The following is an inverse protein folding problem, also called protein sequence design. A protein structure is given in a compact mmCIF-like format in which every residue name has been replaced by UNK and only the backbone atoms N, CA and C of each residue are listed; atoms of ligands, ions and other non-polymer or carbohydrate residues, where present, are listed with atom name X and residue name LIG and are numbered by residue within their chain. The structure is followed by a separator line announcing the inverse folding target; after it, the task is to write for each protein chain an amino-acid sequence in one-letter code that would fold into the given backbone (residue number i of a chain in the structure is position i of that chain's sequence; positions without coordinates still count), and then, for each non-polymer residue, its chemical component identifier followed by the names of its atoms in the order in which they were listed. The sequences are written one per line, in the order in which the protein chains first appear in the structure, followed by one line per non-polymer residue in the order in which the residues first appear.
data_IF_908482134693
#
_entry.id   IF_908482134693
#
_cell.length_a   1.000
_cell.length_b   1.000
_cell.length_c   1.000
_cell.angle_alpha   90.00
_cell.angle_beta   90.00
_cell.angle_gamma   90.00
#
_symmetry.space_group_name_H-M   'P 1'
#
loop_
_entity.id
_entity.type
_entity.pdbx_description
1 polymer ?
#
# COMPACT_ATOMS: atom_id res chain seq x y z
N UNK A 1 29.54 -14.58 38.10
CA UNK A 1 29.10 -13.53 37.72
C UNK A 1 29.06 -12.38 38.59
N UNK A 2 29.69 -11.47 38.43
CA UNK A 2 30.22 -10.51 39.52
C UNK A 2 29.06 -9.49 40.03
N UNK A 3 28.79 -9.31 41.28
CA UNK A 3 27.86 -7.97 42.02
C UNK A 3 28.21 -7.15 41.38
N UNK A 4 29.01 -6.63 40.62
CA UNK A 4 29.26 -4.95 39.74
C UNK A 4 28.80 -4.88 38.65
N UNK A 5 28.55 -6.63 38.03
CA UNK A 5 28.12 -6.43 36.28
C UNK A 5 26.48 -6.32 36.82
N UNK A 6 26.27 -6.89 37.57
CA UNK A 6 24.76 -6.93 37.93
C UNK A 6 24.08 -5.27 38.10
N UNK A 7 24.91 -4.71 38.65
CA UNK A 7 24.84 -3.18 39.46
C UNK A 7 24.86 -2.22 37.99
N UNK A 8 25.82 -2.52 37.30
CA UNK A 8 26.29 -2.18 35.87
C UNK A 8 25.12 -2.60 34.67
N UNK A 9 24.25 -3.42 34.57
CA UNK A 9 23.12 -3.60 33.81
C UNK A 9 21.82 -3.19 34.51
N UNK A 10 21.86 -2.88 35.69
CA UNK A 10 20.60 -2.31 36.28
C UNK A 10 20.57 -0.79 36.03
N UNK A 11 21.43 -0.51 35.87
CA UNK A 11 22.55 0.91 35.90
C UNK A 11 21.30 1.66 34.40
N UNK A 12 21.93 0.64 33.75
CA UNK A 12 22.11 1.15 32.61
C UNK A 12 20.88 0.89 31.55
N UNK A 13 19.80 -0.02 32.43
CA UNK A 13 18.26 -0.35 32.17
C UNK A 13 17.46 0.77 32.75
N UNK A 14 17.52 1.75 33.82
CA UNK A 14 17.36 2.59 34.20
C UNK A 14 17.69 4.25 33.62
N UNK A 15 18.74 3.86 32.84
CA UNK A 15 18.83 5.13 32.14
C UNK A 15 17.93 4.90 31.11
N UNK A 16 18.01 3.83 30.30
CA UNK A 16 16.96 3.47 29.29
C UNK A 16 15.92 4.24 29.29
N UNK A 17 15.47 3.94 30.56
CA UNK A 17 13.79 3.85 31.40
C UNK A 17 13.55 5.42 30.90
N UNK A 18 14.62 6.65 31.64
CA UNK A 18 14.45 7.63 31.83
C UNK A 18 14.45 8.37 30.46
N UNK A 19 15.45 7.62 29.41
CA UNK A 19 15.12 8.26 27.95
C UNK A 19 13.41 8.13 27.05
N UNK A 20 13.15 7.28 27.88
CA UNK A 20 11.73 7.53 27.19
C UNK A 20 10.18 8.39 27.65
N UNK A 21 10.52 9.24 28.28
CA UNK A 21 9.42 10.34 28.37
C UNK A 21 9.05 10.84 26.85
N UNK A 22 8.56 10.12 25.97
CA UNK A 22 8.04 10.66 24.70
C UNK A 22 6.96 11.25 24.94
N UNK A 23 6.86 12.19 24.81
CA UNK A 23 5.64 13.41 24.63
C UNK A 23 4.77 13.31 23.70
N UNK A 24 3.91 13.41 23.76
CA UNK A 24 2.77 13.14 22.82
C UNK A 24 2.40 14.52 22.05
N UNK A 25 3.22 14.72 20.83
CA UNK A 25 2.91 15.97 20.15
C UNK A 25 2.17 16.22 19.82
N UNK A 26 0.78 17.27 19.98
CA UNK A 26 -0.36 17.17 19.78
C UNK A 26 -0.91 17.45 18.67
N UNK A 27 -1.06 16.43 18.11
CA UNK A 27 -1.38 16.71 16.19
C UNK A 27 -2.94 17.25 16.32
N UNK A 28 -2.08 18.69 16.02
CA UNK A 28 -3.45 19.36 15.74
C UNK A 28 -3.69 18.80 14.83
N UNK A 29 -5.48 18.20 14.39
CA UNK A 29 -6.49 18.11 13.37
C UNK A 29 -6.41 19.21 12.87
N UNK A 30 -6.24 19.28 11.97
CA UNK A 30 -6.97 20.64 10.71
C UNK A 30 -8.75 20.43 10.50
N UNK A 31 -9.32 21.16 10.73
CA UNK A 31 -10.65 21.22 10.33
C UNK A 31 -10.66 20.62 9.04
N UNK A 32 -11.62 19.68 8.42
CA UNK A 32 -12.26 19.18 7.09
C UNK A 32 -13.19 20.51 7.20
N UNK A 33 -12.63 21.14 6.17
CA UNK A 33 -14.01 22.39 5.75
C UNK A 33 -14.76 21.84 4.56
N UNK A 34 -15.60 21.40 4.96
CA UNK A 34 -16.11 20.86 4.16
C UNK A 34 -17.68 22.03 3.89
N UNK A 35 -16.84 22.48 2.71
CA UNK A 35 -18.08 23.79 1.53
C UNK A 35 -18.46 22.45 0.77
N UNK A 36 -19.50 22.07 1.13
CA UNK A 36 -20.28 21.15 0.34
C UNK A 36 -21.09 22.53 -0.97
N UNK A 37 -19.87 23.26 -1.73
CA UNK A 37 -20.51 23.93 -2.85
C UNK A 37 -21.19 22.60 -3.56
N UNK A 38 -22.27 22.57 -3.84
CA UNK A 38 -23.57 21.50 -4.62
C UNK A 38 -23.09 22.39 -6.03
N UNK A 39 -22.17 21.83 -6.41
CA UNK A 39 -22.17 21.99 -7.97
C UNK A 39 -22.92 21.27 -8.70
N UNK A 40 -23.84 21.97 -9.27
CA UNK A 40 -24.92 21.57 -9.80
C UNK A 40 -24.13 21.18 -11.27
N UNK A 41 -23.59 20.04 -11.23
CA UNK A 41 -23.47 18.92 -12.22
C UNK A 41 -24.56 18.36 -13.16
N UNK A 42 -25.06 19.01 -13.32
CA UNK A 42 -25.74 18.31 -14.80
C UNK A 42 -25.82 16.92 -15.11
N UNK A 43 -27.12 16.20 -14.82
CA UNK A 43 -26.98 14.45 -14.81
C UNK A 43 -26.71 14.40 -15.93
N UNK A 44 -25.64 14.62 -16.58
CA UNK A 44 -25.39 14.38 -18.17
C UNK A 44 -25.65 12.81 -17.98
N UNK A 45 -26.78 12.21 -18.73
CA UNK A 45 -26.57 10.46 -19.22
C UNK A 45 -25.47 9.91 -19.19
N UNK A 46 -24.93 9.32 -18.30
CA UNK A 46 -23.33 8.22 -18.63
C UNK A 46 -24.28 7.38 -19.28
N UNK A 47 -24.10 7.91 -20.83
CA UNK A 47 -23.60 6.82 -22.44
C UNK A 47 -22.59 5.99 -21.21
N UNK A 48 -22.57 4.90 -20.88
CA UNK A 48 -22.09 3.72 -21.26
C UNK A 48 -21.60 3.89 -22.03
N UNK A 49 -20.20 4.36 -22.34
CA UNK A 49 -19.46 3.85 -23.67
C UNK A 49 -19.41 2.17 -23.66
N UNK A 50 -20.48 1.94 -24.33
CA UNK A 50 -20.12 0.37 -24.75
C UNK A 50 -19.07 0.89 -25.87
N UNK A 51 -18.49 0.23 -25.83
CA UNK A 51 -16.95 0.15 -26.41
C UNK A 51 -17.32 -1.07 -27.24
N UNK A 52 -17.92 -1.19 -28.84
CA UNK A 52 -18.11 -2.31 -29.32
C UNK A 52 -16.94 -3.37 -29.58
N UNK A 53 -16.50 -4.03 -28.38
CA UNK A 53 -16.03 -5.32 -28.11
C UNK A 53 -15.40 -5.82 -29.35
N UNK A 54 -14.58 -5.23 -29.78
CA UNK A 54 -13.81 -5.95 -31.47
C UNK A 54 -13.21 -6.83 -30.85
N UNK A 55 -13.92 -8.36 -31.05
CA UNK A 55 -13.24 -9.52 -30.23
C UNK A 55 -11.63 -9.74 -30.52
N UNK A 56 -11.52 -9.35 -31.70
CA UNK A 56 -9.90 -9.60 -32.17
C UNK A 56 -8.88 -8.81 -31.61
N UNK A 57 -9.28 -7.14 -31.50
CA UNK A 57 -8.30 -6.34 -30.98
C UNK A 57 -8.29 -6.37 -28.94
N UNK A 58 -7.11 -6.59 -28.55
CA UNK A 58 -6.65 -6.53 -26.89
C UNK A 58 -6.90 -5.14 -26.73
N UNK A 59 -7.63 -4.71 -26.26
CA UNK A 59 -7.63 -3.55 -25.63
C UNK A 59 -7.15 -3.54 -24.22
N UNK A 60 -5.94 -3.07 -24.03
CA UNK A 60 -5.23 -3.74 -22.76
C UNK A 60 -6.01 -2.54 -21.17
N UNK A 61 -6.99 -1.28 -21.59
CA UNK A 61 -7.51 -0.82 -20.52
C UNK A 61 -8.80 -0.55 -20.87
N UNK A 62 -9.35 -2.00 -21.65
CA UNK A 62 -10.91 -2.30 -21.30
C UNK A 62 -10.93 -3.43 -20.58
N UNK A 63 -11.47 -3.76 -19.28
CA UNK A 63 -11.13 -4.97 -18.50
C UNK A 63 -12.25 -4.87 -17.56
N UNK A 64 -11.76 -5.91 -16.32
CA UNK A 64 -12.45 -5.50 -14.97
C UNK A 64 -11.12 -5.82 -13.81
N UNK A 65 -11.62 -5.47 -12.94
CA UNK A 65 -10.72 -6.20 -11.61
C UNK A 65 -11.30 -7.41 -11.14
N UNK A 66 -10.49 -8.08 -11.16
CA UNK A 66 -10.39 -10.15 -10.49
C UNK A 66 -9.96 -10.27 -9.36
N UNK A 67 -10.47 -10.90 -7.87
CA UNK A 67 -9.46 -11.83 -7.40
C UNK A 67 -8.75 -12.97 -7.83
N UNK A 68 -7.80 -12.56 -7.16
CA UNK A 68 -6.67 -14.10 -7.77
C UNK A 68 -5.92 -13.91 -6.47
N UNK A 69 -5.78 -15.65 -6.12
CA UNK A 69 -5.34 -15.88 -5.03
C UNK A 69 -3.82 -15.85 -4.75
N UNK A 70 -3.19 -15.84 -6.27
CA UNK A 70 -1.93 -15.56 -6.18
C UNK A 70 -1.00 -14.39 -6.27
N UNK A 71 -1.94 -13.98 -5.72
CA UNK A 71 -1.31 -11.93 -5.48
C UNK A 71 -1.41 -11.67 -4.00
N UNK A 72 -0.54 -10.95 -3.59
CA UNK A 72 0.77 -9.56 -4.40
C UNK A 72 1.61 -10.49 -5.08
N UNK A 73 1.89 -9.71 -6.44
CA UNK A 73 3.02 -10.42 -7.07
C UNK A 73 4.55 -10.15 -6.60
N UNK A 74 4.52 -9.38 -5.30
CA UNK A 74 5.63 -9.12 -4.40
C UNK A 74 5.00 -8.60 -3.06
N UNK A 75 5.68 -9.12 -1.77
CA UNK A 75 5.70 -8.77 -0.59
C UNK A 75 6.49 -7.20 -0.17
N UNK A 76 6.00 -5.98 0.19
CA UNK A 76 6.55 -5.22 0.94
C UNK A 76 7.92 -5.55 1.12
N UNK A 77 8.12 -6.37 1.75
CA UNK A 77 9.08 -7.30 2.85
C UNK A 77 10.27 -7.42 2.28
N UNK A 78 9.71 -7.72 0.55
CA UNK A 78 11.01 -8.22 -0.16
C UNK A 78 11.61 -7.77 -1.06
N UNK A 79 10.72 -6.18 -0.68
CA UNK A 79 11.42 -5.22 -1.83
C UNK A 79 12.91 -4.39 -1.20
N UNK A 80 13.31 -5.09 0.06
CA UNK A 80 14.26 -4.47 0.65
C UNK A 80 14.29 -3.48 1.41
N UNK A 81 15.12 -2.63 2.65
CA UNK A 81 14.63 -1.94 3.50
C UNK A 81 14.89 -0.91 2.91
N UNK A 82 14.24 0.53 2.59
CA UNK A 82 13.73 1.55 2.04
C UNK A 82 13.50 1.39 0.85
N UNK A 83 13.51 0.78 -0.12
CA UNK A 83 12.85 1.01 -1.68
C UNK A 83 11.75 1.34 -1.81
N UNK A 84 11.24 1.27 -0.75
CA UNK A 84 9.03 1.45 -1.07
C UNK A 84 9.27 2.54 -0.24
N UNK A 85 8.53 3.94 -0.48
CA UNK A 85 8.73 5.31 0.11
C UNK A 85 7.46 4.78 1.30
N UNK A 86 7.52 5.75 2.41
CA UNK A 86 6.56 5.49 3.60
C UNK A 86 4.85 5.79 3.28
N UNK A 87 5.00 6.94 2.14
CA UNK A 87 3.66 7.24 1.74
C UNK A 87 2.89 5.67 0.87
N UNK A 88 3.94 4.74 0.34
CA UNK A 88 3.18 3.67 -0.08
C UNK A 88 3.27 2.46 0.33
N UNK A 89 3.95 2.58 1.75
CA UNK A 89 4.07 0.90 2.63
C UNK A 89 2.97 0.97 3.51
N UNK A 90 1.12 1.06 3.12
CA UNK A 90 -0.24 0.81 3.71
C UNK A 90 0.41 -0.40 4.59
N UNK A 91 0.22 -1.14 4.41
CA UNK A 91 0.58 -2.18 5.65
C UNK A 91 1.40 -1.80 6.92
N UNK A 92 2.66 -1.34 6.34
CA UNK A 92 3.49 -1.25 7.77
C UNK A 92 2.87 0.02 8.49
N UNK A 93 2.13 1.04 7.25
CA UNK A 93 1.93 2.60 8.01
C UNK A 93 0.27 2.08 8.94
N UNK A 94 -0.31 1.25 8.87
CA UNK A 94 -1.47 0.73 9.58
C UNK A 94 -2.52 0.87 8.91
N UNK A 95 -2.33 0.17 7.67
CA UNK A 95 -4.49 -0.37 6.83
C UNK A 95 -4.07 -1.18 7.25
N UNK A 96 -5.63 -1.62 7.75
CA UNK A 96 -5.69 -3.16 8.68
C UNK A 96 -6.17 -3.86 7.47
N UNK A 97 -6.50 -3.72 6.51
CA UNK A 97 -7.38 -4.72 5.64
C UNK A 97 -6.03 -4.89 4.63
N UNK A 98 -6.19 -6.23 3.46
CA UNK A 98 -5.32 -6.64 2.94
C UNK A 98 -5.63 -7.54 1.64
N UNK A 99 -7.13 -7.04 1.43
CA UNK A 99 -7.99 -7.32 0.44
C UNK A 99 -7.99 -7.25 -0.96
N UNK A 100 -7.31 -5.23 -0.66
CA UNK A 100 -7.18 -4.65 -2.14
C UNK A 100 -5.91 -5.13 -2.76
N UNK A 101 -4.77 -5.82 -2.02
CA UNK A 101 -3.91 -6.78 -2.83
C UNK A 101 -4.14 -7.60 -3.61
N UNK A 102 -5.72 -8.25 -3.55
CA UNK A 102 -5.36 -9.70 -4.16
C UNK A 102 -6.25 -9.34 -5.44
N UNK A 103 -6.79 -8.65 -5.88
CA UNK A 103 -6.82 -8.03 -7.20
C UNK A 103 -5.97 -8.12 -8.51
N UNK A 104 -6.57 -8.60 -9.62
CA UNK A 104 -5.53 -7.82 -11.14
C UNK A 104 -6.51 -7.34 -11.86
N UNK A 105 -6.04 -6.84 -12.87
CA UNK A 105 -6.28 -6.15 -14.06
C UNK A 105 -6.65 -7.45 -14.91
N UNK A 106 -7.83 -7.67 -15.59
CA UNK A 106 -7.78 -8.43 -16.53
C UNK A 106 -8.80 -8.02 -17.85
N UNK A 107 -7.83 -7.64 -18.91
CA UNK A 107 -8.49 -7.11 -19.94
C UNK A 107 -9.53 -8.25 -20.66
N UNK A 108 -10.83 -7.87 -21.59
CA UNK A 108 -11.41 -8.44 -21.94
C UNK A 108 -11.12 -9.42 -23.27
N UNK A 109 -10.68 -9.40 -23.71
CA UNK A 109 -10.24 -9.97 -24.72
C UNK A 109 -8.82 -10.85 -25.20
N UNK A 110 -7.69 -10.05 -23.72
CA UNK A 110 -6.73 -10.94 -23.91
C UNK A 110 -6.16 -11.38 -22.07
N UNK A 111 -4.82 -12.04 -21.80
CA UNK A 111 -4.30 -12.09 -20.94
C UNK A 111 -3.02 -11.01 -20.90
N UNK A 112 -2.78 -10.82 -19.77
CA UNK A 112 -1.63 -9.96 -19.60
C UNK A 112 -0.63 -10.65 -18.89
N UNK A 113 1.25 -10.87 -19.68
CA UNK A 113 1.90 -11.65 -18.88
C UNK A 113 2.37 -11.51 -17.68
N UNK A 114 2.22 -12.33 -16.92
CA UNK A 114 3.00 -12.40 -14.95
C UNK A 114 4.26 -11.76 -15.55
N UNK A 115 4.80 -10.76 -15.22
CA UNK A 115 6.53 -10.39 -15.00
C UNK A 115 6.48 -10.87 -14.17
N UNK A 116 7.10 -12.08 -13.66
CA UNK A 116 7.95 -12.61 -12.54
C UNK A 116 9.45 -12.02 -13.06
N UNK A 117 9.94 -10.85 -12.29
CA UNK A 117 11.26 -10.96 -12.81
C UNK A 117 12.24 -11.88 -12.22
N UNK A 118 12.48 -13.12 -13.39
CA UNK A 118 13.47 -13.91 -12.83
C UNK A 118 14.65 -13.02 -12.99
N UNK A 119 15.16 -12.90 -11.40
CA UNK A 119 16.01 -12.12 -10.91
C UNK A 119 17.43 -12.01 -12.20
N UNK A 120 17.53 -10.61 -12.73
CA UNK A 120 18.16 -10.50 -13.80
C UNK A 120 19.56 -9.63 -13.46
N UNK A 121 20.19 -10.79 -12.35
CA UNK A 121 21.24 -11.24 -11.77
C UNK A 121 21.78 -11.69 -12.88
N UNK A 122 22.89 -11.40 -14.26
CA UNK A 122 23.29 -12.21 -14.85
C UNK A 122 23.42 -11.48 -16.12
N UNK A 123 24.22 -10.53 -16.14
CA UNK A 123 25.57 -9.60 -17.37
C UNK A 123 26.30 -9.27 -16.49
#
# INVERSE_FOLDING_TARGET
MSALQCLTFLFLFLLLQNATSASPLPLRRRPVHNNSTHSNFAKHPRRRVVFPVNRSSCDLFAGEWVRDATYPLYRVEECGRGMIDPGFDCQTYGRPDSDYLKFRWKPFNCDVPRGVPEMSLGA
#
